data_IF_083572307024
#
_entry.id   IF_083572307024
#
_cell.length_a   1.000
_cell.length_b   1.000
_cell.length_c   1.000
_cell.angle_alpha   90.00
_cell.angle_beta   90.00
_cell.angle_gamma   90.00
#
_symmetry.space_group_name_H-M   'P 1'
#
loop_
_entity.id
_entity.type
_entity.pdbx_description
1 polymer ?
#
# COMPACT_ATOMS: atom_id res chain seq x y z
N UNK A 1 5.35 -9.05 14.88
CA UNK A 1 5.68 -9.33 13.23
C UNK A 1 4.60 -10.63 12.64
N UNK A 2 4.39 -9.96 11.62
CA UNK A 2 3.10 -10.80 10.54
C UNK A 2 3.87 -12.36 10.04
N UNK A 3 2.96 -13.86 11.02
CA UNK A 3 3.38 -14.50 9.78
C UNK A 3 2.49 -14.75 8.37
N UNK A 4 3.35 -15.13 7.70
CA UNK A 4 3.07 -15.75 6.56
C UNK A 4 2.55 -16.93 6.26
N UNK A 5 1.08 -17.54 6.28
CA UNK A 5 0.59 -18.51 5.96
C UNK A 5 0.02 -18.80 4.59
N UNK A 6 1.24 -19.99 4.31
CA UNK A 6 0.96 -20.26 2.86
C UNK A 6 -0.32 -21.33 2.93
N UNK A 7 -1.69 -20.65 3.01
CA UNK A 7 -2.92 -21.21 2.72
C UNK A 7 -3.50 -20.58 1.45
N UNK A 8 -4.98 -21.03 1.56
CA UNK A 8 -6.17 -20.45 0.29
C UNK A 8 -6.60 -19.03 1.44
N UNK A 9 -7.51 -18.01 0.62
CA UNK A 9 -7.73 -17.28 0.52
C UNK A 9 -9.03 -17.46 -0.20
N UNK A 10 -10.47 -16.91 0.11
CA UNK A 10 -11.84 -17.10 -0.89
C UNK A 10 -12.63 -15.91 -0.42
N UNK A 11 -12.71 -14.91 -1.11
CA UNK A 11 -11.93 -14.76 -2.70
C UNK A 11 -10.30 -14.44 -2.46
N UNK A 12 -9.41 -14.22 -3.74
CA UNK A 12 -8.36 -13.97 -3.30
C UNK A 12 -8.40 -12.40 -3.06
N UNK A 13 -6.92 -12.41 -3.15
CA UNK A 13 -6.72 -10.67 -3.19
C UNK A 13 -6.98 -9.81 -4.16
N UNK A 14 -6.61 -10.29 -5.57
CA UNK A 14 -6.67 -9.92 -6.82
C UNK A 14 -8.54 -9.94 -7.45
N UNK A 15 -8.77 -10.46 -6.79
CA UNK A 15 -10.60 -11.07 -7.07
C UNK A 15 -11.48 -10.16 -6.32
N UNK A 16 -10.83 -9.72 -5.20
CA UNK A 16 -11.60 -8.63 -4.48
C UNK A 16 -11.22 -7.37 -5.13
N UNK A 17 -9.60 -6.89 -5.38
CA UNK A 17 -9.57 -5.94 -5.96
C UNK A 17 -9.91 -5.78 -7.51
N UNK A 18 -10.09 -6.83 -8.06
CA UNK A 18 -10.92 -6.89 -9.33
C UNK A 18 -12.55 -5.90 -9.52
N UNK A 19 -13.06 -6.34 -8.61
CA UNK A 19 -14.50 -5.42 -8.24
C UNK A 19 -14.53 -3.92 -7.61
N UNK A 20 -12.98 -3.59 -6.86
CA UNK A 20 -12.67 -2.78 -6.36
C UNK A 20 -12.34 -1.41 -7.17
N UNK A 21 -11.11 -1.67 -7.95
CA UNK A 21 -10.26 -0.98 -8.79
C UNK A 21 -11.27 0.20 -9.75
N UNK A 22 -12.30 -0.32 -10.51
CA UNK A 22 -12.97 0.17 -11.19
C UNK A 22 -14.08 1.37 -10.61
N UNK A 23 -14.43 1.53 -9.03
CA UNK A 23 -14.83 2.59 -8.35
C UNK A 23 -13.96 3.27 -7.75
N UNK A 24 -12.80 3.86 -7.91
CA UNK A 24 -12.11 4.56 -7.94
C UNK A 24 -11.06 5.33 -8.85
N UNK A 25 -11.09 6.88 -8.72
CA UNK A 25 -10.75 7.87 -9.55
C UNK A 25 -9.77 7.55 -10.39
N UNK A 26 -8.46 7.35 -9.67
CA UNK A 26 -7.26 7.50 -10.33
C UNK A 26 -7.01 5.74 -11.11
N UNK A 27 -8.11 4.95 -11.22
CA UNK A 27 -8.10 3.66 -12.04
C UNK A 27 -8.06 3.80 -13.65
N UNK A 28 -7.07 3.89 -14.52
CA UNK A 28 -6.95 3.81 -16.03
C UNK A 28 -7.31 2.81 -16.75
N UNK A 29 -7.74 1.38 -16.31
CA UNK A 29 -8.21 0.27 -16.86
C UNK A 29 -9.57 0.46 -17.61
N UNK A 30 -10.34 -0.82 -17.65
CA UNK A 30 -11.40 -1.01 -18.55
C UNK A 30 -12.66 -1.38 -17.41
N UNK A 31 -13.87 -1.66 -17.61
CA UNK A 31 -15.05 -2.08 -16.30
C UNK A 31 -14.43 -3.23 -15.57
N UNK A 32 -13.72 -4.60 -16.62
CA UNK A 32 -13.50 -5.90 -15.86
C UNK A 32 -11.66 -5.96 -16.13
N UNK A 33 -10.63 -5.57 -14.95
CA UNK A 33 -9.30 -5.48 -14.79
C UNK A 33 -9.09 -7.23 -14.97
N UNK A 34 -7.91 -7.49 -15.14
CA UNK A 34 -7.37 -8.59 -15.62
C UNK A 34 -5.49 -8.50 -14.35
N UNK A 35 -5.86 -9.06 -13.24
CA UNK A 35 -5.02 -8.55 -12.28
C UNK A 35 -4.12 -9.79 -11.74
N UNK A 36 -2.66 -9.07 -12.14
CA UNK A 36 -1.43 -10.45 -11.88
C UNK A 36 -0.92 -9.42 -10.39
N UNK A 37 -0.48 -10.14 -9.05
CA UNK A 37 -0.13 -9.55 -8.51
C UNK A 37 1.79 -9.67 -8.45
N UNK A 38 2.18 -8.59 -8.83
CA UNK A 38 3.34 -8.22 -9.57
C UNK A 38 4.57 -7.94 -8.62
N UNK A 39 4.09 -7.35 -6.88
CA UNK A 39 5.28 -6.87 -6.34
C UNK A 39 4.52 -6.39 -4.79
N UNK A 40 4.93 -5.46 -4.07
CA UNK A 40 4.72 -4.95 -2.88
C UNK A 40 5.77 -5.32 -1.69
N UNK A 41 5.51 -5.05 -0.84
CA UNK A 41 6.13 -5.16 0.79
C UNK A 41 5.14 -5.33 1.93
N UNK A 42 5.20 -5.56 3.37
CA UNK A 42 4.78 -5.22 4.37
C UNK A 42 4.87 -4.86 5.67
N UNK A 43 4.21 -4.29 6.54
CA UNK A 43 4.52 -3.57 7.57
C UNK A 43 4.26 -4.36 8.74
N UNK A 44 4.84 -4.79 9.63
CA UNK A 44 4.90 -5.44 10.94
C UNK A 44 3.30 -4.56 11.70
N UNK A 45 2.58 -4.73 12.07
CA UNK A 45 2.07 -4.22 13.43
C UNK A 45 2.11 -4.72 14.58
N UNK A 46 3.08 -3.91 15.29
CA UNK A 46 3.46 -4.45 16.82
C UNK A 46 2.50 -4.62 17.22
N UNK A 47 1.00 -4.77 17.15
CA UNK A 47 0.46 -5.62 18.22
C UNK A 47 -0.35 -6.47 18.07
N UNK A 48 -0.01 -6.54 16.61
CA UNK A 48 -0.06 -8.21 15.93
C UNK A 48 -1.50 -8.51 15.44
N UNK A 49 -2.33 -7.57 15.58
CA UNK A 49 -3.66 -7.80 15.00
C UNK A 49 -4.33 -7.28 13.61
N UNK A 50 -3.23 -6.59 12.74
CA UNK A 50 -3.55 -5.88 12.04
C UNK A 50 -2.65 -6.53 10.86
N UNK A 51 -2.80 -6.99 9.44
CA UNK A 51 -1.97 -7.48 8.48
C UNK A 51 -2.08 -5.92 7.63
N UNK A 52 -0.72 -6.05 7.78
CA UNK A 52 -0.65 -4.34 6.58
C UNK A 52 -0.23 -5.15 5.37
N UNK A 53 -0.56 -4.68 4.51
CA UNK A 53 0.20 -5.22 3.12
C UNK A 53 0.28 -3.90 1.99
N UNK A 54 1.26 -3.26 1.14
CA UNK A 54 1.30 -2.46 0.14
C UNK A 54 1.53 -3.31 -1.15
N UNK A 55 0.18 -3.90 -1.79
CA UNK A 55 0.78 -4.48 -2.75
C UNK A 55 0.37 -4.18 -4.60
N UNK A 56 1.55 -4.50 -5.07
CA UNK A 56 1.67 -4.10 -6.52
C UNK A 56 0.74 -4.91 -7.04
N UNK A 57 -0.53 -4.22 -7.67
CA UNK A 57 -1.29 -5.33 -8.64
C UNK A 57 -1.20 -4.71 -10.46
N UNK A 58 -1.06 -5.48 -11.22
CA UNK A 58 -0.51 -5.38 -12.50
C UNK A 58 -1.72 -5.25 -12.89
N UNK A 59 -2.63 -4.53 -13.57
CA UNK A 59 -3.66 -4.58 -14.48
C UNK A 59 -3.35 -4.89 -16.05
N UNK A 60 -3.77 -6.41 -16.72
CA UNK A 60 -3.11 -6.63 -17.87
C UNK A 60 -4.34 -6.92 -19.14
N UNK A 61 -5.61 -6.12 -18.76
CA UNK A 61 -7.35 -5.98 -19.26
C UNK A 61 -7.00 -5.18 -20.82
N UNK A 62 -5.48 -4.15 -20.57
CA UNK A 62 -5.53 -3.24 -21.26
C UNK A 62 -4.41 -3.25 -22.59
N UNK A 63 -4.49 -2.90 -23.31
CA UNK A 63 -3.02 -2.44 -24.19
C UNK A 63 -1.66 -2.28 -23.81
N UNK A 64 -1.74 -1.62 -22.70
CA UNK A 64 -0.42 -1.29 -22.21
C UNK A 64 -1.43 -1.69 -20.48
N UNK A 65 0.20 -2.38 -19.83
CA UNK A 65 0.17 -2.53 -18.79
C UNK A 65 0.03 -1.70 -17.65
N UNK A 66 -0.90 -1.33 -16.30
CA UNK A 66 -0.35 -0.33 -15.34
C UNK A 66 -0.88 -0.95 -14.24
N UNK A 67 0.46 -0.69 -13.58
CA UNK A 67 0.96 -1.14 -12.33
C UNK A 67 0.00 0.15 -11.31
N UNK A 68 -0.90 -1.05 -10.61
CA UNK A 68 -1.30 -0.19 -9.32
C UNK A 68 -0.48 -0.44 -8.00
N UNK A 69 -0.21 0.63 -7.02
CA UNK A 69 -0.08 0.62 -5.59
C UNK A 69 -1.26 0.43 -4.88
N UNK A 70 -1.71 -0.33 -4.15
CA UNK A 70 -2.81 -0.89 -3.38
C UNK A 70 -2.32 -1.19 -1.60
N UNK A 71 -2.19 -0.18 -0.63
CA UNK A 71 -2.29 -0.48 0.56
C UNK A 71 -3.54 -0.97 1.06
N UNK A 72 -2.85 -2.09 1.66
CA UNK A 72 -4.06 -3.09 2.08
C UNK A 72 -3.91 -3.38 4.24
N UNK A 73 -5.23 -3.36 4.61
CA UNK A 73 -5.46 -4.15 5.72
C UNK A 73 -6.11 -5.22 5.67
N UNK A 74 -5.72 -6.35 6.48
CA UNK A 74 -6.43 -7.37 6.93
C UNK A 74 -6.65 -7.44 8.52
N UNK A 75 -7.89 -7.22 9.06
CA UNK A 75 -8.75 -7.58 10.52
C UNK A 75 -9.43 -8.69 10.74
N UNK A 76 -8.89 -8.90 11.78
CA UNK A 76 -10.46 -10.68 12.58
C UNK A 76 -11.51 -10.20 12.75
N UNK A 77 -11.49 -8.95 12.78
CA UNK A 77 -12.98 -7.96 13.13
C UNK A 77 -13.28 -6.72 11.79
N UNK A 78 -14.50 -6.80 12.30
CA UNK A 78 -14.68 -5.32 11.14
C UNK A 78 -14.36 -3.90 11.49
N UNK A 79 -13.74 -3.26 11.12
CA UNK A 79 -13.35 -1.68 11.47
C UNK A 79 -14.38 -0.91 11.51
N UNK A 80 -14.58 -0.33 12.73
CA UNK A 80 -16.22 0.59 12.98
C UNK A 80 -15.44 2.15 12.49
N UNK A 81 -16.76 2.99 11.74
CA UNK A 81 -16.01 4.14 10.85
C UNK A 81 -15.57 4.03 9.77
N UNK A 82 -14.97 2.86 9.40
CA UNK A 82 -14.11 2.79 8.13
C UNK A 82 -15.05 2.24 7.18
N UNK A 83 -16.50 1.50 6.88
CA UNK A 83 -17.28 0.71 6.03
C UNK A 83 -17.20 1.48 4.99
N UNK A 84 -17.16 2.68 4.31
CA UNK A 84 -16.88 2.86 3.11
C UNK A 84 -15.44 2.71 2.84
N UNK A 85 -14.78 2.19 3.69
CA UNK A 85 -13.47 1.48 2.76
C UNK A 85 -13.32 0.50 3.27
N UNK A 86 -14.08 -0.45 3.19
CA UNK A 86 -14.21 -1.85 2.96
C UNK A 86 -14.41 -2.52 1.69
N UNK A 87 -13.51 -3.26 1.11
CA UNK A 87 -12.95 -3.60 -0.31
C UNK A 87 -13.94 -4.97 -0.49
N UNK A 88 -13.72 -5.80 0.48
CA UNK A 88 -14.89 -7.05 1.24
C UNK A 88 -14.12 -8.12 1.90
N UNK A 89 -15.13 -9.30 2.60
CA UNK A 89 -14.38 -9.84 3.05
C UNK A 89 -13.96 -11.12 2.20
N UNK A 90 -13.09 -11.97 3.15
CA UNK A 90 -12.01 -13.55 2.71
C UNK A 90 -12.22 -14.25 3.56
N UNK A 91 -12.55 -15.86 3.54
CA UNK A 91 -12.00 -16.87 4.10
C UNK A 91 -10.09 -16.99 3.96
N UNK A 92 -9.70 -16.89 4.93
CA UNK A 92 -8.00 -17.49 5.02
C UNK A 92 -8.34 -18.95 5.90
N UNK A 93 -7.95 -19.56 5.09
CA UNK A 93 -7.80 -20.83 5.89
C UNK A 93 -7.42 -21.51 6.86
N UNK A 94 -6.29 -20.35 7.71
CA UNK A 94 -5.75 -20.59 8.77
C UNK A 94 -6.52 -19.71 9.71
N UNK A 95 -6.64 -18.09 9.69
CA UNK A 95 -7.37 -17.32 10.36
C UNK A 95 -8.52 -17.48 10.83
N UNK A 96 -9.34 -17.63 9.88
CA UNK A 96 -10.95 -17.32 9.06
C UNK A 96 -11.28 -16.39 8.50
N UNK A 97 -12.78 -15.77 9.06
CA UNK A 97 -12.97 -14.74 7.98
C UNK A 97 -11.80 -13.66 7.86
N UNK A 98 -12.01 -13.02 7.31
CA UNK A 98 -11.15 -11.45 7.03
C UNK A 98 -11.77 -9.96 6.47
N UNK A 99 -11.49 -9.37 7.12
CA UNK A 99 -12.09 -7.78 6.31
C UNK A 99 -10.92 -7.30 5.97
N UNK A 100 -11.02 -7.24 4.15
CA UNK A 100 -9.85 -6.36 3.63
C UNK A 100 -10.63 -4.90 3.57
N UNK A 101 -9.71 -4.39 3.89
CA UNK A 101 -9.86 -2.24 3.85
C UNK A 101 -8.82 -1.88 2.88
N UNK A 102 -9.10 -0.85 1.80
CA UNK A 102 -8.36 0.21 1.52
C UNK A 102 -7.26 0.33 3.13
N UNK A 103 -6.51 0.09 2.98
CA UNK A 103 -5.55 0.55 4.76
C UNK A 103 -5.04 2.21 4.51
N UNK A 104 -5.39 2.64 3.22
CA UNK A 104 -5.23 4.50 3.53
C UNK A 104 -6.34 4.95 4.55
N UNK A 105 -6.97 4.50 4.77
CA UNK A 105 -8.02 4.49 5.94
C UNK A 105 -8.03 3.67 7.10
N UNK A 106 -6.98 2.76 7.21
CA UNK A 106 -6.70 2.42 8.74
C UNK A 106 -5.91 2.92 9.64
N UNK A 107 -5.96 3.20 10.25
CA UNK A 107 -4.98 4.29 11.32
C UNK A 107 -3.72 3.30 11.62
N UNK A 108 -4.19 2.31 11.86
CA UNK A 108 -2.56 1.03 11.72
C UNK A 108 -1.70 1.70 10.63
N UNK A 109 -2.69 0.87 9.29
CA UNK A 109 -1.12 1.36 8.16
C UNK A 109 -0.83 2.58 8.02
N UNK A 110 -1.78 4.04 7.89
CA UNK A 110 -1.37 5.11 8.22
C UNK A 110 0.11 5.28 8.97
N UNK A 111 -0.38 5.09 10.49
CA UNK A 111 0.97 5.40 11.30
C UNK A 111 2.32 4.66 11.18
N UNK A 112 1.89 3.18 10.97
CA UNK A 112 3.25 2.09 10.52
C UNK A 112 3.89 2.79 8.83
N UNK A 113 3.01 3.34 8.27
CA UNK A 113 3.81 4.18 6.92
C UNK A 113 4.60 5.44 7.50
N UNK A 114 4.06 6.34 8.02
CA UNK A 114 4.73 7.75 8.40
C UNK A 114 6.19 6.83 9.18
N UNK A 115 6.26 5.93 10.16
CA UNK A 115 7.30 5.69 10.80
C UNK A 115 8.44 4.50 9.47
N UNK A 116 7.76 4.05 8.27
CA UNK A 116 8.33 3.44 7.88
C UNK A 116 9.14 4.54 7.01
N UNK A 117 8.48 5.87 6.47
CA UNK A 117 9.37 6.96 6.07
C UNK A 117 10.62 7.39 7.20
N UNK A 118 10.01 7.91 8.31
CA UNK A 118 11.02 8.37 9.71
C UNK A 118 12.27 7.17 9.97
N UNK A 119 12.12 5.72 9.49
CA UNK A 119 12.56 4.75 9.92
C UNK A 119 12.62 3.88 11.05
N UNK A 120 11.16 4.33 12.05
CA UNK A 120 11.40 3.65 13.01
C UNK A 120 11.05 2.39 12.86
N UNK A 121 9.87 2.22 11.62
CA UNK A 121 9.65 0.76 10.97
C UNK A 121 10.38 0.59 10.00
N UNK A 122 9.78 -1.08 9.25
CA UNK A 122 10.87 -1.51 8.60
C UNK A 122 9.55 -2.04 7.91
N UNK A 123 10.22 -2.22 6.13
CA UNK A 123 9.74 -2.50 5.29
C UNK A 123 10.06 -4.47 5.25
N UNK A 124 8.60 -5.33 5.07
CA UNK A 124 9.32 -6.63 4.96
C UNK A 124 8.74 -7.31 3.88
N UNK A 125 9.47 -8.76 3.83
CA UNK A 125 8.76 -9.36 2.19
C UNK A 125 8.13 -9.83 2.73
N UNK A 126 7.21 -9.69 1.26
CA UNK A 126 5.60 -10.42 1.18
C UNK A 126 5.42 -11.65 0.75
N UNK A 127 6.37 -12.35 1.35
CA UNK A 127 6.28 -13.39 0.83
C UNK A 127 6.82 -15.05 1.52
N UNK A 128 8.22 -14.03 2.39
CA UNK A 128 8.69 -14.83 3.51
C UNK A 128 8.54 -14.17 4.75
N UNK A 129 8.13 -14.87 5.59
CA UNK A 129 8.26 -14.47 6.94
C UNK A 129 9.70 -14.03 7.83
N UNK A 130 8.95 -12.89 8.81
CA UNK A 130 10.00 -12.46 9.34
C UNK A 130 11.95 -11.88 8.21
N UNK A 131 11.30 -11.89 6.95
CA UNK A 131 12.63 -11.13 6.16
C UNK A 131 12.14 -9.56 5.96
N UNK A 132 13.47 -8.66 6.21
CA UNK A 132 13.25 -7.84 5.91
C UNK A 132 13.43 -7.69 4.28
N UNK A 133 12.51 -6.49 3.75
CA UNK A 133 12.42 -6.48 1.75
C UNK A 133 13.59 -5.52 1.76
N UNK A 134 14.59 -5.36 0.70
CA UNK A 134 15.95 -4.96 0.99
C UNK A 134 15.94 -3.97 -0.33
N UNK A 135 14.70 -4.13 -1.22
CA UNK A 135 14.73 -3.34 -2.73
C UNK A 135 13.61 -2.16 -2.00
N UNK A 136 12.78 -2.10 -0.69
CA UNK A 136 12.31 -0.88 -0.32
C UNK A 136 12.81 -0.08 -0.41
N UNK A 137 13.30 1.47 -0.31
CA UNK A 137 13.61 2.18 0.20
C UNK A 137 13.14 3.85 0.44
N UNK A 138 13.85 4.51 1.28
CA UNK A 138 13.05 5.40 2.14
C UNK A 138 14.00 6.69 2.55
N UNK A 139 13.91 7.97 2.10
CA UNK A 139 14.42 8.72 2.92
C UNK A 139 13.32 9.78 3.54
N UNK A 140 14.51 10.63 4.20
CA UNK A 140 13.34 11.33 5.41
C UNK A 140 14.59 12.62 6.14
N UNK A 141 13.63 14.14 5.86
CA UNK A 141 14.71 14.69 6.26
C UNK A 141 13.68 16.22 7.09
N UNK A 142 13.11 15.74 7.14
CA UNK A 142 12.15 16.59 8.42
C UNK A 142 12.54 16.33 10.03
N UNK A 143 11.37 16.88 10.70
CA UNK A 143 12.08 16.61 12.08
C UNK A 143 11.40 15.52 12.62
N UNK A 144 12.03 14.67 13.67
CA UNK A 144 11.19 13.30 13.76
C UNK A 144 9.54 13.58 14.01
N UNK A 145 8.54 12.74 13.81
CA UNK A 145 7.16 12.26 13.67
C UNK A 145 6.54 12.46 14.71
N UNK A 146 6.06 12.88 15.31
CA UNK A 146 4.88 13.18 16.47
C UNK A 146 3.47 12.93 16.07
N UNK A 147 3.14 12.12 16.12
CA UNK A 147 1.77 11.58 16.06
C UNK A 147 1.14 12.13 16.16
N UNK A 148 0.90 12.21 17.94
CA UNK A 148 0.05 13.36 18.83
C UNK A 148 -1.40 12.61 18.19
N UNK A 149 -2.55 13.20 18.37
CA UNK A 149 -3.85 12.96 17.72
C UNK A 149 -4.29 12.74 16.34
N UNK A 150 -3.33 12.33 15.58
CA UNK A 150 -3.31 11.76 14.12
C UNK A 150 -4.45 11.07 13.77
N UNK A 151 -5.05 11.26 12.62
CA UNK A 151 -6.08 10.27 12.34
C UNK A 151 -6.39 10.46 10.74
N UNK A 152 -6.33 9.44 10.16
CA UNK A 152 -6.40 9.36 8.13
C UNK A 152 -6.63 9.74 8.31
N UNK A 153 -7.47 11.34 7.62
CA UNK A 153 -8.37 11.77 6.26
C UNK A 153 -8.38 11.38 5.17
N UNK A 154 -8.42 10.74 4.26
CA UNK A 154 -7.69 9.81 2.79
C UNK A 154 -8.87 11.09 2.06
N UNK A 155 -7.72 11.01 0.91
CA UNK A 155 -8.97 11.51 -0.28
C UNK A 155 -7.96 11.29 -1.30
N UNK A 156 -9.52 10.64 -2.54
CA UNK A 156 -8.39 10.32 -3.70
C UNK A 156 -8.65 11.50 -4.67
N UNK A 157 -7.96 11.22 -5.49
CA UNK A 157 -7.87 12.08 -6.68
C UNK A 157 -7.56 11.00 -8.05
N UNK A 158 -7.26 12.01 -9.23
CA UNK A 158 -6.87 11.30 -10.35
C UNK A 158 -5.41 10.48 -10.35
N UNK A 159 -4.70 11.01 -9.13
CA UNK A 159 -2.97 10.83 -9.22
C UNK A 159 -2.88 9.70 -8.36
N UNK A 160 -3.76 9.46 -7.31
CA UNK A 160 -3.74 8.71 -5.92
C UNK A 160 -4.07 8.70 -4.89
N UNK A 161 -4.12 8.65 -3.41
CA UNK A 161 -4.53 9.63 -2.13
C UNK A 161 -3.76 10.05 -1.61
N UNK A 162 -4.15 11.24 -1.47
CA UNK A 162 -3.36 12.47 -0.44
C UNK A 162 -3.87 12.33 1.29
N UNK A 163 -3.47 12.03 2.01
CA UNK A 163 -3.31 12.64 3.82
C UNK A 163 -3.21 13.58 4.19
N UNK A 164 -3.73 14.02 4.58
CA UNK A 164 -3.12 15.25 5.80
C UNK A 164 -2.12 14.48 6.58
N UNK A 165 -0.83 14.91 7.44
CA UNK A 165 0.14 14.29 8.36
C UNK A 165 0.47 15.53 8.95
N UNK A 166 1.57 14.66 10.15
CA UNK A 166 1.91 15.50 11.01
C UNK A 166 2.71 16.99 10.13
N UNK A 167 2.86 17.98 11.60
CA UNK A 167 3.71 19.05 11.10
C UNK A 167 3.14 20.04 9.77
N UNK A 168 2.09 19.78 9.40
CA UNK A 168 1.69 20.53 8.46
C UNK A 168 1.93 19.98 6.76
N UNK A 169 2.32 18.13 6.99
CA UNK A 169 3.02 17.98 5.75
C UNK A 169 1.78 17.21 5.14
N UNK A 170 1.69 16.77 3.66
CA UNK A 170 0.67 15.90 3.44
C UNK A 170 1.62 14.66 2.76
N UNK A 171 0.87 13.71 2.65
CA UNK A 171 1.35 12.24 2.69
C UNK A 171 0.55 11.91 1.03
N UNK A 172 1.40 11.38 0.47
CA UNK A 172 0.47 10.99 -1.17
C UNK A 172 0.85 9.86 -0.83
N UNK A 173 0.63 8.69 -1.65
CA UNK A 173 0.58 7.65 -2.10
C UNK A 173 -0.49 7.56 -3.01
N UNK A 174 0.98 7.23 -4.25
CA UNK A 174 0.95 7.25 -5.74
C UNK A 174 0.05 5.69 -6.04
N UNK A 175 -0.81 6.10 -6.57
CA UNK A 175 -2.09 4.79 -6.69
C UNK A 175 -1.45 4.55 -7.92
N UNK A 176 -1.32 4.87 -8.88
CA UNK A 176 -1.14 4.58 -10.30
C UNK A 176 0.57 4.86 -10.53
N UNK A 177 1.18 3.58 -10.42
CA UNK A 177 2.61 3.77 -10.43
C UNK A 177 3.08 4.08 -12.11
N UNK A 178 4.71 5.18 -12.08
CA UNK A 178 5.29 5.32 -13.41
C UNK A 178 6.71 4.79 -12.95
N UNK A 179 7.13 3.50 -14.15
CA UNK A 179 8.85 3.53 -13.69
C UNK A 179 9.55 4.81 -14.02
N UNK A 180 10.57 4.82 -12.74
CA UNK A 180 11.25 6.04 -12.53
C UNK A 180 12.77 5.77 -12.93
N UNK A 181 14.20 6.18 -12.39
CA UNK A 181 15.26 6.22 -12.77
C UNK A 181 15.60 5.48 -11.76
N UNK A 182 16.62 4.44 -11.67
CA UNK A 182 17.37 3.82 -11.10
C UNK A 182 18.53 4.23 -10.50
N UNK A 183 18.66 4.79 -8.79
CA UNK A 183 17.21 4.44 -8.05
C UNK A 183 16.33 5.50 -8.33
N UNK A 184 15.05 5.19 -7.56
CA UNK A 184 13.83 5.91 -7.39
C UNK A 184 13.76 6.81 -7.23
N UNK A 185 13.91 8.38 -7.43
CA UNK A 185 14.28 9.59 -6.52
C UNK A 185 12.96 10.26 -6.24
N UNK A 186 12.93 11.10 -4.75
CA UNK A 186 11.45 11.40 -4.47
C UNK A 186 11.36 13.14 -5.69
N UNK A 187 10.26 13.27 -5.73
CA UNK A 187 10.12 14.44 -6.39
C UNK A 187 10.35 15.72 -5.51
N UNK A 188 10.92 16.96 -6.77
CA UNK A 188 11.26 18.19 -5.60
C UNK A 188 10.11 18.52 -4.97
N UNK A 189 10.58 19.22 -3.76
CA UNK A 189 9.78 19.65 -2.83
C UNK A 189 9.33 18.50 -1.68
N UNK A 190 9.33 17.20 -2.08
CA UNK A 190 9.39 16.40 -0.94
C UNK A 190 10.56 16.06 0.23
N UNK A 191 9.95 15.97 1.98
CA UNK A 191 10.70 15.91 3.10
C UNK A 191 11.01 14.34 3.09
N UNK A 192 9.75 13.68 2.55
CA UNK A 192 10.77 12.33 2.77
C UNK A 192 9.46 11.28 1.67
N UNK A 193 10.09 10.14 1.07
CA UNK A 193 9.76 9.23 0.46
C UNK A 193 9.97 7.63 0.68
N UNK A 194 8.77 6.87 0.49
CA UNK A 194 9.07 5.50 0.27
C UNK A 194 9.31 5.33 -1.28
N UNK A 195 10.17 4.05 -1.74
CA UNK A 195 10.13 3.82 -2.84
C UNK A 195 10.24 2.25 -2.95
N UNK A 196 9.90 1.44 -3.89
CA UNK A 196 10.18 0.26 -4.21
C UNK A 196 10.13 -0.22 -5.67
N UNK A 197 10.11 -1.65 -5.66
CA UNK A 197 10.32 -2.22 -7.39
C UNK A 197 8.89 -3.45 -7.64
N UNK A 198 8.84 -3.62 -8.85
CA UNK A 198 8.04 -4.95 -9.00
C UNK A 198 8.11 -5.41 -10.01
N UNK A 199 8.21 -6.39 -10.52
CA UNK A 199 8.30 -7.67 -12.02
C UNK A 199 7.10 -7.37 -12.67
N UNK A 200 7.80 -7.18 -13.91
CA UNK A 200 7.06 -6.49 -14.96
C UNK A 200 7.33 -8.62 -15.96
N UNK A 201 5.93 -8.35 -16.53
CA UNK A 201 6.26 -9.59 -17.43
C UNK A 201 7.23 -9.83 -18.54
N UNK A 202 8.11 -9.09 -18.62
CA UNK A 202 9.40 -9.00 -19.53
C UNK A 202 10.67 -9.91 -18.65
N UNK A 203 10.46 -9.41 -16.76
CA UNK A 203 11.72 -9.89 -15.95
C UNK A 203 12.29 -8.79 -15.61
N UNK A 204 11.96 -7.58 -16.51
CA UNK A 204 12.75 -6.35 -15.78
C UNK A 204 11.48 -5.97 -14.67
N UNK A 205 12.61 -5.22 -13.35
CA UNK A 205 11.44 -5.08 -12.31
C UNK A 205 12.00 -3.25 -12.04
N UNK A 206 10.95 -2.83 -12.81
CA UNK A 206 10.95 -1.03 -12.39
C UNK A 206 10.84 -0.63 -11.18
N UNK A 207 11.47 0.84 -10.99
CA UNK A 207 11.76 0.68 -9.48
C UNK A 207 10.49 1.85 -9.40
N UNK A 208 9.45 2.77 -8.72
CA UNK A 208 8.83 3.55 -8.47
C UNK A 208 8.85 4.25 -6.93
N UNK A 209 8.73 5.37 -6.91
CA UNK A 209 8.39 5.91 -5.91
C UNK A 209 6.86 6.11 -5.58
N UNK A 210 6.82 5.33 -4.36
CA UNK A 210 5.54 4.62 -3.81
C UNK A 210 4.36 5.61 -3.02
N UNK A 211 5.45 6.23 -2.16
CA UNK A 211 5.00 7.43 -1.77
C UNK A 211 5.84 8.34 -1.54
N UNK A 212 5.49 9.52 -1.20
CA UNK A 212 5.97 10.89 -0.48
C UNK A 212 5.15 11.51 0.52
N UNK A 213 6.04 12.44 0.99
CA UNK A 213 5.45 13.41 2.24
C UNK A 213 6.28 14.79 1.66
N UNK A 214 5.55 15.50 1.72
CA UNK A 214 5.82 17.20 1.46
C UNK A 214 5.35 17.97 2.14
N UNK A 215 6.04 19.51 2.16
CA UNK A 215 5.63 20.44 3.11
C UNK A 215 4.37 20.63 2.31
N UNK A 216 2.92 21.10 2.62
CA UNK A 216 1.59 21.94 1.97
C UNK A 216 2.64 23.27 1.31
#
# INVERSE_FOLDING_TARGET
MAVIHHTTLKPTKVELLAGWLPTRPWYRGGAVPVLEKSGGFRLDDPEGEVGIEFMVATDTSGPERTAYLVPLTYRGAPLEGAEHALIGTMEHGVLGERWAYDGCHDPVLATRLLFLIEGSARAMAQSVSDTPDREVTRSYAGDPICLGDFRPEPTDDEQGTRLPAPHGTTLRIHRVLQPAANPPLPPEGAVGHVAGAWTSSDGIRPGAVFVTLSAD
#
